data_IF_697063945561
#
_entry.id   IF_697063945561
#
_cell.length_a   1.000
_cell.length_b   1.000
_cell.length_c   1.000
_cell.angle_alpha   90.00
_cell.angle_beta   90.00
_cell.angle_gamma   90.00
#
_symmetry.space_group_name_H-M   'P 1'
#
loop_
_entity.id
_entity.type
_entity.pdbx_description
1 polymer ?
#
# COMPACT_ATOMS: atom_id res chain seq x y z
N UNK A 1 10.28 7.24 -17.37
CA UNK A 1 9.86 6.24 -17.57
C UNK A 1 8.42 6.31 -17.80
N UNK A 2 7.61 6.40 -16.20
CA UNK A 2 6.00 6.12 -16.06
C UNK A 2 5.40 6.72 -16.93
N UNK A 3 5.84 8.59 -17.27
CA UNK A 3 5.41 9.20 -18.82
C UNK A 3 4.97 8.13 -20.04
N UNK A 4 6.44 7.73 -20.19
CA UNK A 4 6.83 7.26 -21.79
C UNK A 4 5.32 6.04 -21.40
N UNK A 5 5.58 5.27 -20.40
CA UNK A 5 4.58 4.33 -20.44
C UNK A 5 3.20 4.82 -20.61
N UNK A 6 2.38 5.85 -19.68
CA UNK A 6 1.27 6.55 -20.15
C UNK A 6 1.10 7.05 -21.33
N UNK A 7 2.06 7.35 -22.37
CA UNK A 7 1.91 7.66 -23.67
C UNK A 7 1.48 6.64 -24.50
N UNK A 8 2.47 5.20 -23.74
CA UNK A 8 2.36 4.01 -24.87
C UNK A 8 0.75 3.06 -24.53
N UNK A 9 0.55 3.70 -23.28
CA UNK A 9 -0.24 2.85 -22.87
C UNK A 9 -2.18 4.07 -22.76
N UNK A 10 -2.29 5.19 -23.66
CA UNK A 10 -2.86 6.00 -23.87
C UNK A 10 -3.55 6.47 -22.60
N UNK A 11 -2.84 6.28 -21.46
CA UNK A 11 -3.70 6.86 -20.12
C UNK A 11 -3.91 8.29 -20.23
N UNK A 12 -5.11 8.77 -19.49
CA UNK A 12 -5.43 10.00 -19.51
C UNK A 12 -4.33 9.81 -17.69
N UNK A 13 -4.27 11.17 -17.65
CA UNK A 13 -3.74 11.59 -16.60
C UNK A 13 -4.31 10.88 -15.32
N UNK A 14 -5.61 11.20 -15.03
CA UNK A 14 -6.57 10.65 -14.02
C UNK A 14 -6.28 9.09 -13.99
N UNK A 15 -5.81 8.56 -15.13
CA UNK A 15 -5.98 7.23 -15.01
C UNK A 15 -4.70 6.90 -14.52
N UNK A 16 -3.70 7.61 -14.73
CA UNK A 16 -2.17 7.52 -14.55
C UNK A 16 -1.63 7.72 -13.14
N UNK A 17 -2.82 9.19 -12.51
CA UNK A 17 -2.39 9.44 -11.32
C UNK A 17 -3.27 8.60 -10.27
N UNK A 18 -3.43 7.14 -10.57
CA UNK A 18 -3.95 6.09 -9.69
C UNK A 18 -2.60 4.41 -10.01
N UNK A 19 -1.87 5.04 -10.15
CA UNK A 19 -0.65 4.08 -10.60
C UNK A 19 0.43 4.54 -10.39
N UNK A 20 1.68 3.90 -9.92
CA UNK A 20 2.84 4.43 -9.83
C UNK A 20 3.81 3.58 -10.20
N UNK A 21 5.01 3.60 -10.52
CA UNK A 21 6.28 2.53 -11.00
C UNK A 21 6.71 2.26 -9.52
N UNK A 22 6.88 1.27 -9.38
CA UNK A 22 7.57 0.17 -7.76
C UNK A 22 8.85 -0.78 -8.19
N UNK A 23 9.66 -1.35 -7.22
CA UNK A 23 10.75 -1.87 -7.82
C UNK A 23 10.24 -3.44 -6.42
N UNK A 24 10.43 -4.38 -6.72
CA UNK A 24 10.28 -5.37 -6.06
C UNK A 24 11.28 -5.72 -5.35
N UNK A 25 10.72 -5.69 -3.92
CA UNK A 25 11.66 -6.14 -2.95
C UNK A 25 11.35 -7.50 -2.36
N UNK A 26 12.82 -8.17 -2.14
CA UNK A 26 12.92 -9.24 -1.24
C UNK A 26 11.75 -9.71 -0.84
N UNK A 27 10.87 -11.12 -0.33
CA UNK A 27 9.71 -11.37 0.52
C UNK A 27 8.18 -10.72 -0.01
N UNK A 28 8.62 -9.93 -0.96
CA UNK A 28 7.15 -10.11 -1.73
C UNK A 28 6.23 -8.65 -0.97
N UNK A 29 7.31 -7.67 -0.72
CA UNK A 29 7.36 -6.19 -0.34
C UNK A 29 7.46 -5.80 -1.45
N UNK A 30 6.91 -4.35 -2.41
CA UNK A 30 7.12 -3.45 -3.36
C UNK A 30 7.37 -2.10 -2.96
N UNK A 31 8.40 -1.53 -2.81
CA UNK A 31 8.41 0.00 -3.03
C UNK A 31 8.16 0.73 -4.19
N UNK A 32 7.39 2.26 -3.36
CA UNK A 32 7.24 3.07 -4.80
C UNK A 32 8.71 3.76 -5.25
N UNK A 33 9.05 3.90 -6.57
CA UNK A 33 10.41 4.39 -6.76
C UNK A 33 9.68 6.17 -6.98
N UNK A 34 10.57 6.53 -6.42
CA UNK A 34 11.12 7.89 -6.09
C UNK A 34 11.47 8.44 -7.77
N UNK A 35 10.74 9.90 -7.68
CA UNK A 35 10.65 10.56 -8.71
C UNK A 35 12.65 11.32 -9.62
N UNK A 36 13.42 11.28 -8.12
CA UNK A 36 14.66 11.01 -7.93
C UNK A 36 15.67 10.09 -8.51
N UNK A 37 15.32 8.87 -8.92
CA UNK A 37 15.34 7.01 -8.72
C UNK A 37 15.39 6.68 -10.52
N UNK A 38 16.20 6.46 -11.01
CA UNK A 38 16.79 6.01 -12.32
C UNK A 38 16.24 4.22 -12.21
N UNK A 39 14.47 3.99 -12.51
CA UNK A 39 14.66 2.64 -13.22
C UNK A 39 15.15 1.95 -13.62
N UNK A 40 15.68 2.15 -15.25
CA UNK A 40 17.00 1.71 -15.57
C UNK A 40 17.78 1.26 -14.91
N UNK A 41 18.39 2.08 -13.71
CA UNK A 41 19.71 1.76 -12.76
C UNK A 41 19.47 0.70 -12.07
N UNK A 42 18.23 1.03 -11.32
CA UNK A 42 17.66 -0.23 -10.49
C UNK A 42 17.28 -1.81 -11.22
N UNK A 43 16.77 -1.51 -12.82
CA UNK A 43 16.67 -2.83 -13.28
C UNK A 43 18.19 -3.42 -13.73
N UNK A 44 18.90 -2.96 -14.07
CA UNK A 44 20.71 -3.73 -13.90
C UNK A 44 21.29 -3.56 -12.76
N UNK A 45 20.96 -3.13 -11.67
CA UNK A 45 21.92 -3.48 -10.46
C UNK A 45 20.66 -4.72 -9.90
N UNK A 46 19.73 -4.80 -10.29
CA UNK A 46 18.99 -6.40 -9.61
C UNK A 46 18.35 -7.45 -10.91
N UNK A 47 19.57 -7.10 -11.80
CA UNK A 47 19.43 -7.66 -12.86
C UNK A 47 20.14 -9.07 -12.62
N UNK A 48 19.47 -10.46 -11.99
CA UNK A 48 19.78 -11.53 -11.68
C UNK A 48 19.28 -12.39 -12.36
N UNK A 49 19.56 -14.42 -12.12
CA UNK A 49 18.96 -14.67 -13.33
C UNK A 49 17.85 -15.60 -12.42
N UNK A 50 17.40 -15.01 -10.82
CA UNK A 50 16.48 -15.57 -10.37
C UNK A 50 15.29 -14.74 -10.75
N UNK A 51 15.05 -13.83 -11.14
CA UNK A 51 13.94 -12.72 -11.31
C UNK A 51 13.29 -12.17 -13.00
N UNK A 52 12.50 -12.00 -13.46
CA UNK A 52 12.33 -11.86 -14.99
C UNK A 52 12.03 -10.47 -14.96
N UNK A 53 11.90 -9.97 -13.77
CA UNK A 53 11.85 -7.95 -13.93
C UNK A 53 12.13 -7.55 -11.78
N UNK A 54 12.22 -6.45 -12.12
CA UNK A 54 12.60 -6.16 -10.44
C UNK A 54 11.37 -4.86 -10.42
N UNK A 55 10.80 -4.08 -11.61
CA UNK A 55 9.86 -3.15 -12.12
C UNK A 55 8.24 -3.93 -12.00
N UNK A 56 7.27 -3.04 -11.22
CA UNK A 56 6.16 -3.25 -11.86
C UNK A 56 5.45 -1.85 -11.26
N UNK A 57 4.36 -2.08 -12.37
CA UNK A 57 3.67 -1.14 -12.16
C UNK A 57 2.12 -1.37 -10.83
N UNK A 58 1.99 -0.50 -10.21
CA UNK A 58 1.10 -0.71 -8.53
C UNK A 58 -0.24 0.02 -8.58
N UNK A 59 -1.06 0.07 -8.32
CA UNK A 59 -2.03 0.91 -7.88
C UNK A 59 -1.01 2.52 -6.84
N UNK A 60 -1.30 3.22 -6.59
CA UNK A 60 -1.24 4.45 -6.38
C UNK A 60 -2.55 5.38 -6.22
N UNK A 61 -3.67 4.86 -5.31
CA UNK A 61 -4.88 5.09 -4.64
C UNK A 61 -5.20 4.32 -3.81
N UNK A 62 -5.27 4.89 -2.68
CA UNK A 62 -6.37 4.66 -1.68
C UNK A 62 -7.63 4.54 -1.39
N UNK A 63 -7.66 5.74 -1.48
CA UNK A 63 -9.38 5.77 -2.34
C UNK A 63 -9.97 4.62 -2.65
N UNK A 64 -11.09 3.80 -1.96
CA UNK A 64 -11.60 2.93 -2.37
C UNK A 64 -13.25 3.65 -3.07
N UNK A 65 -13.53 4.18 -2.85
CA UNK A 65 -14.82 4.98 -3.21
C UNK A 65 -14.64 5.84 -4.67
N UNK A 66 -13.35 6.64 -5.04
CA UNK A 66 -12.94 6.87 -6.10
C UNK A 66 -12.67 6.46 -6.87
N UNK A 67 -11.70 4.86 -6.53
CA UNK A 67 -11.39 4.39 -7.39
C UNK A 67 -12.83 3.40 -7.76
N UNK A 68 -13.41 3.32 -7.41
CA UNK A 68 -15.22 2.46 -7.79
C UNK A 68 -16.09 3.70 -8.91
N UNK A 69 -15.50 4.76 -8.66
CA UNK A 69 -16.24 5.93 -9.18
C UNK A 69 -15.73 5.74 -11.44
N UNK A 70 -14.19 6.23 -10.55
CA UNK A 70 -13.39 5.84 -11.92
C UNK A 70 -14.21 4.62 -12.67
N UNK A 71 -13.94 3.68 -12.25
CA UNK A 71 -14.21 2.39 -12.72
C UNK A 71 -15.19 2.05 -12.98
N UNK A 72 -16.59 2.70 -12.62
CA UNK A 72 -17.40 3.12 -13.57
C UNK A 72 -17.55 3.57 -14.91
N UNK A 73 -16.59 4.50 -15.03
CA UNK A 73 -16.44 5.35 -16.32
C UNK A 73 -15.11 4.73 -17.26
N UNK A 74 -14.09 4.09 -16.78
CA UNK A 74 -13.40 4.10 -17.30
C UNK A 74 -12.70 2.60 -17.27
N UNK A 75 -13.83 1.40 -18.89
CA UNK A 75 -13.12 0.18 -18.53
C UNK A 75 -12.07 -0.23 -18.44
N UNK A 76 -10.71 0.55 -19.19
CA UNK A 76 -9.32 0.11 -18.75
C UNK A 76 -8.80 -0.08 -17.45
N UNK A 77 -9.31 1.45 -16.82
CA UNK A 77 -8.92 1.16 -15.44
C UNK A 77 -9.13 0.40 -14.43
N UNK A 78 -10.59 -0.13 -15.17
CA UNK A 78 -11.67 -1.49 -14.19
C UNK A 78 -10.79 -2.41 -14.35
N UNK A 79 -10.42 -2.96 -15.57
CA UNK A 79 -9.69 -4.40 -16.07
C UNK A 79 -8.23 -4.16 -15.18
N UNK A 80 -7.79 -2.68 -15.22
CA UNK A 80 -6.34 -3.11 -14.54
C UNK A 80 -6.84 -3.39 -13.05
N UNK A 81 -7.28 -2.50 -12.02
CA UNK A 81 -7.81 -3.05 -10.56
C UNK A 81 -8.28 -4.13 -10.77
N UNK A 82 -8.77 -4.91 -11.33
CA UNK A 82 -9.05 -6.44 -11.30
C UNK A 82 -8.04 -6.93 -11.53
N UNK A 83 -7.28 -6.88 -12.08
CA UNK A 83 -5.80 -7.92 -12.66
C UNK A 83 -5.00 -8.02 -11.17
N UNK A 84 -4.87 -6.45 -11.05
CA UNK A 84 -4.50 -5.72 -9.17
C UNK A 84 -4.92 -6.88 -8.22
N UNK A 85 -6.04 -6.64 -8.29
CA UNK A 85 -6.64 -7.56 -6.81
C UNK A 85 -6.49 -8.96 -7.16
N UNK A 86 -6.62 -9.47 -8.13
CA UNK A 86 -5.99 -10.72 -8.78
C UNK A 86 -4.40 -11.28 -8.04
N UNK A 87 -3.65 -10.80 -8.78
CA UNK A 87 -2.58 -10.24 -8.40
C UNK A 87 -2.23 -10.28 -6.72
N UNK A 88 -2.77 -9.78 -6.20
CA UNK A 88 -3.02 -9.35 -4.64
C UNK A 88 -3.63 -10.05 -3.62
N UNK A 89 -4.32 -10.79 -4.13
CA UNK A 89 -4.90 -12.03 -3.28
C UNK A 89 -4.04 -13.14 -3.74
N UNK A 90 -3.44 -13.36 -5.00
CA UNK A 90 -2.49 -14.21 -5.25
C UNK A 90 -1.00 -14.65 -4.35
N UNK A 91 -0.86 -13.07 -4.18
CA UNK A 91 0.16 -12.70 -3.59
C UNK A 91 0.07 -13.38 -1.87
N UNK A 92 -1.37 -12.84 -1.26
CA UNK A 92 -1.30 -13.27 0.24
C UNK A 92 -1.57 -11.95 0.69
N UNK A 93 -1.32 -10.34 -0.05
CA UNK A 93 -1.69 -9.19 0.05
C UNK A 93 -3.27 -8.90 0.85
N UNK A 94 -3.91 -9.23 0.02
CA UNK A 94 -5.40 -9.19 0.24
C UNK A 94 -5.70 -11.05 0.91
N UNK A 95 -6.32 -10.44 2.35
CA UNK A 95 -6.16 -11.90 3.20
C UNK A 95 -7.90 -12.43 2.60
N UNK A 96 -7.68 -12.81 1.81
CA UNK A 96 -8.59 -13.95 1.06
C UNK A 96 -9.77 -14.94 2.39
N UNK A 97 -8.88 -15.25 3.04
CA UNK A 97 -9.30 -16.61 3.76
C UNK A 97 -10.35 -17.39 3.58
N UNK A 98 -11.31 -17.19 4.24
CA UNK A 98 -13.01 -18.00 3.99
C UNK A 98 -13.44 -17.59 2.34
N UNK A 99 -12.74 -16.63 1.91
CA UNK A 99 -13.83 -16.28 0.67
C UNK A 99 -12.55 -16.69 -0.67
N UNK A 100 -11.95 -17.15 -0.27
CA UNK A 100 -10.74 -17.69 -1.34
C UNK A 100 -11.33 -17.97 -2.58
N UNK A 101 -12.01 -19.55 -2.46
CA UNK A 101 -12.66 -20.44 -3.16
C UNK A 101 -13.67 -19.25 -3.74
N UNK A 102 -14.74 -18.50 -3.60
CA UNK A 102 -15.21 -17.40 -4.04
C UNK A 102 -14.75 -16.88 -5.15
N UNK A 103 -13.51 -15.77 -4.66
CA UNK A 103 -12.95 -15.20 -5.60
C UNK A 103 -12.39 -16.00 -6.76
N UNK A 104 -11.56 -17.28 -6.56
CA UNK A 104 -11.20 -18.06 -7.64
C UNK A 104 -12.27 -18.59 -8.60
N UNK A 105 -13.18 -18.47 -8.35
CA UNK A 105 -14.36 -18.75 -9.11
C UNK A 105 -15.11 -17.31 -9.84
N UNK A 106 -14.83 -16.61 -9.46
CA UNK A 106 -14.57 -14.85 -10.04
C UNK A 106 -13.74 -14.44 -10.97
N UNK A 107 -12.70 -15.37 -11.40
CA UNK A 107 -11.13 -14.89 -11.34
C UNK A 107 -11.54 -15.05 -13.19
N UNK A 108 -12.65 -14.38 -13.62
CA UNK A 108 -12.87 -13.78 -15.22
C UNK A 108 -13.28 -12.46 -15.39
N UNK A 109 -12.22 -11.83 -16.35
CA UNK A 109 -12.27 -10.21 -16.43
C UNK A 109 -13.79 -10.10 -16.85
N UNK A 110 -14.98 -10.89 -16.81
CA UNK A 110 -16.38 -10.38 -17.53
C UNK A 110 -17.14 -10.49 -16.30
N UNK A 111 -16.30 -11.06 -14.94
CA UNK A 111 -16.83 -10.97 -13.75
C UNK A 111 -16.20 -9.92 -12.90
N UNK A 112 -15.23 -8.94 -13.60
CA UNK A 112 -14.56 -7.89 -12.77
C UNK A 112 -15.24 -7.47 -11.50
N UNK A 113 -16.71 -6.53 -11.92
CA UNK A 113 -17.67 -6.44 -11.19
C UNK A 113 -17.52 -6.60 -9.52
N UNK A 114 -18.24 -8.12 -9.97
CA UNK A 114 -18.75 -8.97 -8.68
C UNK A 114 -17.14 -9.14 -8.13
N UNK A 115 -16.08 -9.87 -8.67
CA UNK A 115 -14.89 -9.76 -8.25
C UNK A 115 -14.19 -8.76 -7.50
N UNK A 116 -14.30 -7.42 -7.84
CA UNK A 116 -13.59 -6.32 -7.23
C UNK A 116 -14.64 -6.05 -5.63
N UNK A 117 -16.26 -6.41 -6.20
CA UNK A 117 -16.78 -6.16 -5.36
C UNK A 117 -16.86 -7.08 -3.44
N UNK A 118 -16.33 -8.04 -4.09
CA UNK A 118 -15.70 -9.20 -3.22
C UNK A 118 -14.52 -8.64 -2.47
N UNK A 119 -13.73 -7.89 -3.01
CA UNK A 119 -12.12 -7.89 -3.06
C UNK A 119 -12.20 -6.66 -2.52
N UNK A 120 -12.57 -5.46 -2.49
CA UNK A 120 -13.13 -4.33 -1.79
C UNK A 120 -13.33 -4.56 -0.19
N UNK A 121 -14.36 -5.36 0.49
CA UNK A 121 -14.35 -5.60 1.42
C UNK A 121 -13.50 -6.40 2.57
N UNK A 122 -12.75 -6.77 1.55
CA UNK A 122 -11.09 -7.88 2.31
C UNK A 122 -10.11 -6.93 2.97
N UNK A 123 -9.32 -7.45 4.56
CA UNK A 123 -8.23 -6.90 4.90
C UNK A 123 -6.86 -6.80 3.84
N UNK A 124 -6.83 -5.63 3.36
CA UNK A 124 -5.31 -5.33 2.55
C UNK A 124 -5.58 -5.08 1.43
N UNK A 125 -6.91 -5.09 0.99
CA UNK A 125 -7.72 -4.33 -0.09
C UNK A 125 -7.07 -2.82 -0.32
N UNK A 126 -6.35 -2.30 -1.21
CA UNK A 126 -5.97 -0.96 -1.05
C UNK A 126 -5.26 -0.43 0.23
N UNK A 127 -4.30 -1.40 0.50
CA UNK A 127 -3.35 -1.17 2.16
C UNK A 127 -2.13 -1.65 1.39
N UNK A 128 -1.04 -0.51 2.13
CA UNK A 128 0.23 -1.20 2.01
C UNK A 128 0.77 -1.78 3.34
N UNK A 129 1.25 -3.01 3.23
CA UNK A 129 1.99 -3.26 4.47
C UNK A 129 2.99 -3.80 4.20
N UNK A 130 3.74 -3.00 5.53
CA UNK A 130 5.35 -2.94 5.55
C UNK A 130 5.94 -4.02 6.10
N UNK A 131 7.30 -4.63 5.23
CA UNK A 131 8.20 -5.49 6.32
C UNK A 131 7.79 -5.76 8.19
N UNK A 132 7.82 -6.37 8.50
CA UNK A 132 8.34 -6.35 9.98
C UNK A 132 9.49 -5.02 10.62
N UNK A 133 9.36 -4.48 11.38
CA UNK A 133 10.45 -3.51 11.50
C UNK A 133 10.54 -3.08 13.50
N UNK A 134 11.39 -3.32 13.73
CA UNK A 134 11.62 -2.36 15.30
C UNK A 134 10.51 -1.22 15.70
N UNK A 135 9.80 -1.14 16.85
CA UNK A 135 9.02 0.11 17.07
C UNK A 135 9.39 0.47 18.36
N UNK A 136 8.88 1.58 18.98
CA UNK A 136 8.97 2.67 20.52
C UNK A 136 7.84 1.84 20.85
N UNK A 137 6.94 1.76 20.24
CA UNK A 137 5.16 0.98 20.91
C UNK A 137 5.67 -0.19 21.58
N UNK A 138 4.83 0.10 22.71
CA UNK A 138 4.99 -0.98 23.98
C UNK A 138 6.14 -1.62 24.14
N UNK A 139 7.06 -1.09 24.96
CA UNK A 139 8.19 -1.52 25.43
C UNK A 139 9.39 -1.88 24.40
N UNK A 140 9.49 -1.37 23.23
CA UNK A 140 10.59 -1.28 22.47
C UNK A 140 10.41 -2.47 21.52
N UNK A 141 9.37 -3.16 20.71
CA UNK A 141 9.01 -4.71 20.06
C UNK A 141 8.76 -4.27 18.77
N UNK A 142 8.50 -5.58 18.05
CA UNK A 142 8.70 -5.50 16.33
C UNK A 142 7.11 -5.68 16.42
N UNK A 143 6.88 -4.52 15.48
CA UNK A 143 5.75 -4.34 14.61
C UNK A 143 5.71 -4.55 13.18
N UNK A 144 4.26 -4.86 12.43
CA UNK A 144 3.76 -4.43 11.15
C UNK A 144 3.04 -3.30 10.89
N UNK A 145 3.41 -2.81 10.10
CA UNK A 145 2.49 -1.45 9.62
C UNK A 145 1.82 -1.80 8.40
N UNK A 146 0.63 -1.22 8.83
CA UNK A 146 -0.28 -1.65 7.24
C UNK A 146 -0.92 0.19 7.25
N UNK A 147 -1.15 0.68 6.09
CA UNK A 147 -1.50 2.29 5.85
C UNK A 147 -2.59 1.60 5.19
N UNK A 148 -3.43 2.40 5.30
CA UNK A 148 -5.01 2.31 4.14
C UNK A 148 -5.64 3.87 4.52
N UNK A 149 -6.17 3.80 3.06
CA UNK A 149 -7.08 5.33 3.48
C UNK A 149 -8.36 5.23 4.29
N UNK A 150 -8.79 4.69 5.18
CA UNK A 150 -9.45 4.83 6.66
C UNK A 150 -8.82 4.37 7.60
N UNK A 151 -7.56 3.97 7.77
CA UNK A 151 -6.81 3.75 9.03
C UNK A 151 -5.18 3.41 9.10
N UNK A 152 -4.28 3.71 10.06
CA UNK A 152 -2.47 3.48 9.94
C UNK A 152 -2.98 2.68 10.99
N UNK A 153 -2.34 0.94 11.03
CA UNK A 153 -2.39 0.20 11.89
C UNK A 153 -1.02 -0.34 12.15
N UNK A 154 -0.94 -0.50 13.17
CA UNK A 154 -0.01 -1.17 14.10
C UNK A 154 0.05 -1.98 14.65
N UNK A 155 0.61 -3.51 14.00
CA UNK A 155 0.16 -4.84 14.71
C UNK A 155 2.02 -4.93 15.34
N UNK A 156 1.74 -5.62 17.04
CA UNK A 156 3.13 -6.29 17.42
C UNK A 156 3.10 -7.80 16.87
N UNK A 157 4.48 -8.03 16.81
CA UNK A 157 5.15 -9.36 15.90
C UNK A 157 6.22 -9.90 16.85
N UNK A 158 6.59 -11.16 16.76
CA UNK A 158 7.45 -11.52 16.98
C UNK A 158 8.65 -10.98 16.65
N UNK A 159 9.65 -11.42 17.00
CA UNK A 159 11.08 -11.22 15.84
C UNK A 159 11.28 -11.93 14.82
N UNK A 160 10.36 -12.79 14.45
CA UNK A 160 9.84 -13.53 12.93
C UNK A 160 9.37 -13.10 12.16
N UNK A 161 8.50 -11.85 13.17
CA UNK A 161 7.37 -11.26 12.17
C UNK A 161 6.04 -12.18 12.15
N UNK A 162 5.97 -12.72 13.60
CA UNK A 162 4.42 -13.57 13.09
C UNK A 162 3.94 -12.69 13.99
N UNK A 163 2.44 -12.22 13.50
CA UNK A 163 1.29 -11.27 13.76
C UNK A 163 1.13 -11.61 15.43
N UNK A 164 0.93 -10.59 16.47
CA UNK A 164 0.12 -10.79 17.26
C UNK A 164 -1.07 -10.34 17.90
N UNK A 165 -1.60 -10.17 19.33
CA UNK A 165 -2.98 -9.64 18.96
C UNK A 165 -2.63 -8.33 19.76
N UNK A 166 -2.14 -7.95 19.99
CA UNK A 166 -1.75 -6.46 19.99
C UNK A 166 -1.78 -5.49 19.01
N UNK A 167 -2.89 -5.01 18.83
CA UNK A 167 -2.83 -4.01 17.84
C UNK A 167 -3.35 -2.71 18.71
N UNK A 168 -3.01 -1.39 17.35
CA UNK A 168 -3.44 -0.39 17.73
C UNK A 168 -3.64 0.51 15.99
N UNK A 169 -4.76 0.82 16.00
CA UNK A 169 -5.36 1.42 14.63
C UNK A 169 -5.53 2.77 14.95
N UNK A 170 -5.53 3.90 14.25
CA UNK A 170 -5.40 4.51 14.30
C UNK A 170 -6.37 5.52 13.14
N UNK A 171 -7.25 6.52 13.66
CA UNK A 171 -7.96 6.94 12.34
C UNK A 171 -7.18 8.19 12.13
N UNK A 172 -6.88 8.69 10.57
CA UNK A 172 -6.30 9.57 10.12
C UNK A 172 -7.12 10.77 10.89
N UNK A 173 -7.91 11.27 11.25
CA UNK A 173 -8.43 12.79 12.30
C UNK A 173 -7.88 12.34 13.30
N UNK A 174 -7.41 11.54 14.28
CA UNK A 174 -6.41 10.97 15.48
C UNK A 174 -5.21 11.62 14.77
N UNK A 175 -4.54 11.80 13.96
CA UNK A 175 -2.90 11.67 13.58
C UNK A 175 -2.97 13.28 13.67
N UNK A 176 -2.34 13.72 14.47
CA UNK A 176 -1.59 15.12 14.41
C UNK A 176 -0.28 15.55 13.54
N UNK A 177 0.37 14.20 14.01
CA UNK A 177 1.57 14.87 12.66
C UNK A 177 2.28 13.47 12.34
N UNK A 178 2.75 13.30 11.22
CA UNK A 178 3.66 12.70 10.91
C UNK A 178 4.84 12.90 9.85
N UNK A 179 6.56 12.38 10.43
CA UNK A 179 7.82 12.67 9.55
C UNK A 179 8.34 11.69 10.00
N UNK A 180 9.51 11.78 8.64
CA UNK A 180 10.60 11.00 8.99
C UNK A 180 11.54 11.70 9.78
N UNK A 181 12.44 11.73 11.22
CA UNK A 181 13.41 12.56 11.72
C UNK A 181 14.43 12.40 11.20
N UNK A 182 16.05 12.89 11.33
CA UNK A 182 17.18 13.28 11.14
C UNK A 182 17.61 11.41 11.05
N UNK A 183 17.20 10.70 12.01
CA UNK A 183 18.01 9.54 12.30
C UNK A 183 17.47 8.45 10.81
N UNK A 184 16.49 9.12 10.00
CA UNK A 184 15.84 8.51 9.18
C UNK A 184 14.57 6.97 9.63
N UNK A 185 14.01 7.55 10.85
CA UNK A 185 13.03 6.53 11.98
C UNK A 185 11.66 7.20 11.40
N UNK A 186 10.82 6.53 10.96
CA UNK A 186 9.10 6.94 10.48
C UNK A 186 8.75 7.71 11.92
N UNK A 187 8.23 8.86 12.44
CA UNK A 187 7.41 9.33 13.50
C UNK A 187 5.80 9.28 13.33
N UNK A 188 5.22 9.17 13.94
CA UNK A 188 4.13 9.20 13.99
C UNK A 188 3.13 9.70 15.38
N UNK A 189 2.54 10.83 15.54
CA UNK A 189 2.12 11.42 16.33
C UNK A 189 0.76 11.88 16.63
N UNK A 190 0.14 11.05 17.32
CA UNK A 190 -1.86 11.10 17.71
C UNK A 190 -2.34 11.36 18.97
N UNK A 191 -3.42 11.24 18.98
CA UNK A 191 -4.07 11.88 20.38
C UNK A 191 -4.80 10.56 20.32
N UNK A 192 -4.27 10.06 22.07
CA UNK A 192 -5.18 9.03 22.48
C UNK A 192 -6.37 9.52 23.26
N UNK A 193 -7.25 8.28 23.23
CA UNK A 193 -8.82 8.66 23.64
C UNK A 193 -9.11 9.34 25.54
N UNK A 194 -7.60 9.58 25.61
CA UNK A 194 -7.44 10.86 27.29
C UNK A 194 -6.84 11.76 26.50
N UNK A 195 -7.08 12.14 25.63
CA UNK A 195 -6.08 13.43 25.72
C UNK A 195 -4.90 13.60 25.48
N UNK A 196 -3.96 12.45 25.58
CA UNK A 196 -2.73 12.70 25.68
C UNK A 196 -1.89 12.35 24.22
N UNK A 197 -1.22 13.46 23.96
CA UNK A 197 -0.40 12.86 22.95
C UNK A 197 0.49 12.11 22.88
N UNK A 198 0.39 10.64 21.90
CA UNK A 198 1.16 9.82 21.86
C UNK A 198 2.19 9.67 20.35
N UNK A 199 3.64 9.60 20.81
CA UNK A 199 4.56 9.41 20.09
C UNK A 199 4.95 7.82 20.04
N UNK A 200 4.93 7.16 18.59
CA UNK A 200 5.36 6.26 18.19
C UNK A 200 6.46 6.60 17.01
N UNK A 201 7.77 5.38 17.66
CA UNK A 201 8.80 5.71 16.38
C UNK A 201 8.99 4.29 15.65
N UNK A 202 8.96 4.05 14.74
CA UNK A 202 9.35 3.38 13.96
C UNK A 202 10.70 3.24 12.89
N UNK A 203 11.59 2.08 13.04
CA UNK A 203 12.64 2.09 12.59
C UNK A 203 12.89 0.90 11.69
N UNK A 204 12.63 1.56 10.27
CA UNK A 204 12.51 0.49 9.21
C UNK A 204 13.83 1.71 7.89
N UNK A 205 13.90 1.07 6.92
CA UNK A 205 14.66 1.09 5.54
C UNK A 205 13.81 1.57 5.02
N UNK A 206 12.12 2.01 5.23
CA UNK A 206 11.31 1.89 3.85
C UNK A 206 10.38 3.19 4.73
N UNK A 207 10.77 4.15 5.14
CA UNK A 207 10.72 5.31 6.41
C UNK A 207 9.94 6.38 5.34
N UNK A 208 10.66 6.97 4.80
CA UNK A 208 10.63 8.02 3.99
C UNK A 208 9.38 7.40 2.91
N UNK A 209 9.48 6.00 2.43
CA UNK A 209 8.09 5.46 1.82
C UNK A 209 6.66 5.63 2.58
N UNK A 210 7.01 4.65 3.75
CA UNK A 210 5.73 4.99 4.69
C UNK A 210 5.10 6.88 4.92
N UNK A 211 6.25 7.37 4.75
CA UNK A 211 5.75 9.09 4.91
C UNK A 211 4.75 9.49 3.54
N UNK A 212 5.80 8.52 2.16
CA UNK A 212 5.29 9.29 1.08
C UNK A 212 3.62 8.73 0.98
N UNK A 213 3.01 7.64 1.91
CA UNK A 213 2.38 7.01 1.96
C UNK A 213 1.19 7.56 2.41
N UNK A 214 1.49 8.10 3.35
CA UNK A 214 0.48 8.71 4.57
C UNK A 214 0.34 10.30 3.93
N UNK A 215 1.19 11.03 3.31
CA UNK A 215 1.18 12.22 2.19
C UNK A 215 0.17 12.05 1.13
N UNK A 216 0.12 10.74 0.48
CA UNK A 216 -0.68 10.40 -0.69
C UNK A 216 -2.40 9.94 0.07
N UNK A 217 -1.94 9.36 1.25
CA UNK A 217 -3.47 9.52 1.74
C UNK A 217 -4.32 10.64 2.34
N UNK A 218 -3.22 11.70 3.14
CA UNK A 218 -3.94 12.59 3.18
C UNK A 218 -4.00 13.91 2.08
N UNK A 219 -3.27 13.43 1.07
CA UNK A 219 -3.73 14.31 -0.22
C UNK A 219 -5.24 14.37 -0.50
N UNK A 220 -5.62 12.10 -1.23
CA UNK A 220 -6.84 11.86 -1.31
C UNK A 220 -7.70 12.30 -0.59
N UNK A 221 -7.40 12.35 1.25
CA UNK A 221 -8.51 12.48 1.49
C UNK A 221 -8.94 14.84 1.99
N UNK A 222 -7.72 15.35 1.29
CA UNK A 222 -8.30 16.53 1.14
C UNK A 222 -9.22 17.09 -0.07
N UNK A 223 -9.07 16.09 -1.31
CA UNK A 223 -9.84 16.62 -2.19
C UNK A 223 -11.28 15.65 -2.08
N UNK A 224 -11.57 14.94 -1.17
CA UNK A 224 -13.10 14.75 -0.47
C UNK A 224 -13.87 15.67 -0.31
N UNK A 225 -13.23 17.15 -0.11
CA UNK A 225 -14.00 18.34 0.65
C UNK A 225 -14.04 19.22 -0.46
#
# INVERSE_FOLDING_TARGET
LFKALQKRLGWSDELANCFALFEMIESGFDRKINANERPHSLYIQNYSSAAVTCLIVKRWLFDVDKEEQLCSTDTCLHDMFFWLAVNDVNSGQIQANEKLYELKALQDVQRKQQYLKLARALPGYAEITFPYCLSSWKNDGHVIVSLGFKRYLLQSCSSSGEPQEAVLELQWPNVEKYNVDEDGCFIIEYNAETANLKRVKVFTQFAQFMWDCCARIMEERSAEN
#
